data_IF_727239867501
#
_entry.id   IF_727239867501
#
_cell.length_a   1.000
_cell.length_b   1.000
_cell.length_c   1.000
_cell.angle_alpha   90.00
_cell.angle_beta   90.00
_cell.angle_gamma   90.00
#
_symmetry.space_group_name_H-M   'P 1'
#
loop_
_entity.id
_entity.type
_entity.pdbx_description
1 polymer ?
#
# COMPACT_ATOMS: atom_id res chain seq x y z
N UNK A 1 69.90 14.24 -9.68
CA UNK A 1 69.75 13.83 -8.35
C UNK A 1 68.17 13.71 -7.72
N UNK A 2 67.34 12.72 -8.50
CA UNK A 2 66.08 12.51 -8.02
C UNK A 2 65.32 12.28 -6.58
N UNK A 3 64.56 12.82 -6.06
CA UNK A 3 63.88 11.94 -5.25
C UNK A 3 62.58 11.37 -5.39
N UNK A 4 63.02 9.60 -5.46
CA UNK A 4 61.56 9.10 -5.46
C UNK A 4 60.97 9.49 -4.37
N UNK A 5 59.62 9.83 -4.28
CA UNK A 5 58.44 9.92 -3.82
C UNK A 5 57.82 8.53 -3.26
N UNK A 6 57.80 7.63 -2.13
CA UNK A 6 57.78 6.44 -1.36
C UNK A 6 55.80 7.22 -1.11
N UNK A 7 54.94 7.01 -2.35
CA UNK A 7 53.47 6.48 -1.73
C UNK A 7 53.56 5.67 -0.56
N UNK A 8 52.84 6.25 0.81
CA UNK A 8 52.68 5.19 2.01
C UNK A 8 51.47 4.17 1.55
N UNK A 9 51.24 3.13 1.33
CA UNK A 9 50.24 2.70 1.63
C UNK A 9 49.26 3.11 2.85
N UNK A 10 48.42 3.50 2.78
CA UNK A 10 47.60 3.67 3.76
C UNK A 10 46.99 2.13 3.99
N UNK A 11 47.13 1.45 4.92
CA UNK A 11 46.91 0.08 5.72
C UNK A 11 45.31 0.79 6.17
N UNK A 12 44.24 0.29 5.25
CA UNK A 12 42.65 0.13 5.47
C UNK A 12 42.33 -0.74 6.15
N UNK A 13 41.96 0.34 7.88
CA UNK A 13 41.48 -0.71 8.65
C UNK A 13 40.33 -1.80 8.67
N UNK A 14 40.60 -2.89 9.13
CA UNK A 14 39.82 -3.82 9.13
C UNK A 14 38.44 -3.58 9.52
N UNK A 15 38.23 -2.55 10.07
CA UNK A 15 36.94 -2.14 10.83
C UNK A 15 35.98 -0.90 10.00
N UNK A 16 36.16 -1.07 8.46
CA UNK A 16 34.88 -0.15 8.01
C UNK A 16 34.25 -1.59 7.38
N UNK A 17 32.86 -1.38 8.07
CA UNK A 17 31.57 -2.22 7.08
C UNK A 17 31.71 -2.36 5.69
N UNK A 18 31.75 -3.40 5.00
CA UNK A 18 31.88 -3.92 3.62
C UNK A 18 31.02 -3.07 2.97
N UNK A 19 30.87 -2.40 1.90
CA UNK A 19 30.23 -1.49 0.78
C UNK A 19 29.16 -2.37 0.43
N UNK A 20 28.10 -2.11 0.98
CA UNK A 20 27.32 -3.08 0.70
C UNK A 20 25.72 -2.13 -0.81
N UNK A 21 26.02 -2.85 -1.87
CA UNK A 21 24.72 -2.25 -2.45
C UNK A 21 23.46 -1.37 -2.35
N UNK A 22 22.95 -0.74 -2.62
CA UNK A 22 21.84 -0.09 -1.99
C UNK A 22 20.18 -1.25 -2.89
N UNK A 23 19.70 -1.61 -2.42
CA UNK A 23 18.84 -2.00 -2.86
C UNK A 23 18.41 -1.47 -4.05
N UNK A 24 17.69 -2.30 -4.93
CA UNK A 24 17.41 -1.39 -6.31
C UNK A 24 16.12 -0.45 -6.22
N UNK A 25 15.81 0.64 -6.74
CA UNK A 25 14.28 1.18 -6.19
C UNK A 25 12.98 0.42 -7.69
N UNK A 26 12.51 -0.29 -6.71
CA UNK A 26 11.31 -0.75 -7.72
C UNK A 26 9.45 0.09 -7.56
N UNK A 27 9.51 0.39 -8.88
CA UNK A 27 8.29 1.47 -8.83
C UNK A 27 7.18 0.74 -8.65
N UNK A 28 6.70 -0.47 -8.93
CA UNK A 28 5.58 -1.43 -8.54
C UNK A 28 5.87 -2.68 -7.50
N UNK A 29 6.11 -2.29 -6.96
CA UNK A 29 6.32 -3.41 -5.71
C UNK A 29 5.57 -4.78 -5.46
N UNK A 30 4.65 -4.60 -5.48
CA UNK A 30 3.69 -5.45 -5.70
C UNK A 30 3.05 -6.15 -6.91
N UNK A 31 3.54 -6.00 -7.71
CA UNK A 31 3.25 -6.07 -9.39
C UNK A 31 3.41 -8.08 -8.99
N UNK A 32 2.41 -8.84 -9.70
CA UNK A 32 2.04 -9.97 -9.75
C UNK A 32 1.53 -10.44 -9.02
N UNK A 33 1.09 -10.05 -7.45
CA UNK A 33 0.42 -10.77 -6.02
C UNK A 33 -1.12 -10.30 -6.62
N UNK A 34 -1.79 -11.27 -5.94
CA UNK A 34 -3.32 -11.30 -6.46
C UNK A 34 -4.22 -10.11 -5.70
N UNK A 35 -3.53 -9.41 -4.82
CA UNK A 35 -4.20 -8.68 -3.52
C UNK A 35 -3.16 -7.33 -3.78
N UNK A 36 -2.37 -6.39 -5.05
CA UNK A 36 -1.73 -5.57 -5.35
C UNK A 36 -1.93 -4.39 -4.77
N UNK A 37 -3.38 -4.18 -5.63
CA UNK A 37 -4.70 -3.14 -5.11
C UNK A 37 -4.67 -2.53 -3.77
N UNK A 38 -5.35 -4.41 -3.05
CA UNK A 38 -5.57 -3.91 -1.28
C UNK A 38 -4.16 -3.16 -1.08
N UNK A 39 -2.60 -3.90 -0.98
CA UNK A 39 -1.11 -3.74 -0.40
C UNK A 39 -1.02 -2.30 -0.84
N UNK A 40 -1.24 -1.83 -1.98
CA UNK A 40 -1.06 -0.12 -2.31
C UNK A 40 -1.61 0.73 -1.33
N UNK A 41 -3.40 0.43 -1.68
CA UNK A 41 -3.98 1.09 -0.81
C UNK A 41 -3.88 1.12 0.91
N UNK A 42 -3.65 -0.19 1.26
CA UNK A 42 -3.15 -0.16 2.97
C UNK A 42 -2.07 0.50 3.39
N UNK A 43 -1.26 0.66 1.98
CA UNK A 43 0.33 1.51 1.86
C UNK A 43 -0.14 2.68 1.98
N UNK A 44 -1.06 3.65 1.58
CA UNK A 44 -0.80 5.13 1.19
C UNK A 44 -2.31 5.76 1.52
N UNK A 45 -3.50 4.70 1.22
CA UNK A 45 -5.02 5.32 1.58
C UNK A 45 -5.88 5.07 2.76
N UNK A 46 -5.53 4.08 2.91
CA UNK A 46 -6.12 3.10 4.16
C UNK A 46 -5.17 3.19 5.46
N UNK A 47 -5.89 3.82 6.53
CA UNK A 47 -5.45 3.93 7.80
C UNK A 47 -5.15 2.25 8.35
N UNK A 48 -6.46 2.07 8.56
CA UNK A 48 -6.21 1.27 9.78
C UNK A 48 -6.89 -0.37 8.88
N UNK A 49 -6.21 -1.12 8.58
CA UNK A 49 -6.78 -2.49 7.88
C UNK A 49 -6.32 -4.20 8.17
N UNK A 50 -6.23 -5.08 7.80
CA UNK A 50 -5.71 -6.55 7.85
C UNK A 50 -6.50 -7.12 6.87
N UNK A 51 -4.72 -7.87 6.09
CA UNK A 51 -5.20 -8.55 5.02
C UNK A 51 -4.41 -10.00 5.61
N UNK A 52 -4.93 -10.90 5.79
CA UNK A 52 -4.46 -12.66 6.40
C UNK A 52 -3.27 -13.02 4.79
N UNK A 53 -2.47 -13.96 5.12
CA UNK A 53 -1.43 -14.65 4.16
C UNK A 53 -0.97 -15.67 4.76
N UNK A 54 -0.20 -16.88 4.17
CA UNK A 54 0.31 -17.20 4.25
C UNK A 54 1.66 -17.91 3.46
N UNK A 55 2.88 -17.83 4.41
CA UNK A 55 3.94 -18.25 3.48
C UNK A 55 3.97 -19.33 2.63
N UNK A 56 4.86 -19.54 1.64
CA UNK A 56 4.70 -21.17 0.79
C UNK A 56 5.37 -22.45 1.87
N UNK A 57 5.07 -23.41 1.59
CA UNK A 57 5.53 -24.84 2.72
C UNK A 57 7.60 -24.65 2.13
N UNK A 58 8.21 -24.06 1.47
CA UNK A 58 9.78 -23.89 0.94
C UNK A 58 10.18 -22.66 2.71
N UNK A 59 8.96 -21.97 2.62
CA UNK A 59 9.09 -21.05 4.00
C UNK A 59 8.21 -21.21 5.29
N UNK A 60 7.66 -22.56 5.30
CA UNK A 60 7.46 -23.04 6.46
C UNK A 60 5.55 -23.15 6.32
N UNK A 61 4.96 -22.94 5.53
CA UNK A 61 3.63 -22.68 5.25
C UNK A 61 2.94 -22.03 6.56
N UNK A 62 3.53 -20.41 7.22
CA UNK A 62 3.48 -20.21 8.48
C UNK A 62 2.36 -19.17 8.54
N UNK A 63 1.52 -18.92 8.85
CA UNK A 63 0.10 -17.74 8.96
C UNK A 63 0.79 -16.35 9.70
N UNK A 64 0.62 -15.55 8.47
CA UNK A 64 1.02 -14.21 9.16
C UNK A 64 -0.29 -13.09 8.61
N UNK A 65 -0.27 -11.53 9.04
CA UNK A 65 -1.24 -10.40 8.68
C UNK A 65 0.02 -9.70 8.33
N UNK A 66 -0.33 -9.20 7.22
CA UNK A 66 -0.33 -8.18 6.74
C UNK A 66 -1.24 -7.06 7.30
N UNK A 67 -0.60 -5.76 7.70
CA UNK A 67 -1.45 -4.73 8.81
C UNK A 67 -1.17 -2.92 8.57
N UNK A 68 -1.37 -2.42 8.30
CA UNK A 68 -1.46 -0.97 7.60
C UNK A 68 -0.36 -0.19 8.35
N UNK A 69 0.00 -0.30 9.62
CA UNK A 69 0.51 0.11 11.14
C UNK A 69 1.03 -0.26 11.91
N UNK A 70 2.14 -0.85 12.67
CA UNK A 70 2.48 -0.59 13.86
C UNK A 70 3.44 0.19 15.04
N UNK A 71 2.96 -0.95 16.37
CA UNK A 71 3.59 0.53 17.29
C UNK A 71 4.76 0.99 16.71
N UNK A 72 5.00 2.46 16.71
CA UNK A 72 5.96 3.39 16.44
C UNK A 72 6.47 2.96 14.66
N UNK A 73 5.92 2.40 13.77
CA UNK A 73 6.42 2.82 12.42
C UNK A 73 7.30 0.93 12.57
N UNK A 74 7.54 0.58 13.49
CA UNK A 74 8.14 -1.17 13.16
C UNK A 74 7.84 -2.05 12.06
N UNK A 75 8.66 -2.52 11.51
CA UNK A 75 8.55 -3.47 10.25
C UNK A 75 7.96 -4.82 10.30
N UNK A 76 7.83 -5.28 11.93
CA UNK A 76 7.09 -6.30 12.13
C UNK A 76 6.89 -6.40 13.71
N UNK A 77 5.92 -7.18 14.12
CA UNK A 77 5.53 -7.60 15.40
C UNK A 77 5.22 -8.67 15.49
N UNK A 78 5.70 -9.70 16.82
CA UNK A 78 4.74 -10.69 17.22
C UNK A 78 4.24 -10.82 18.65
N UNK A 79 2.56 -11.16 18.67
CA UNK A 79 2.27 -10.75 19.48
C UNK A 79 2.21 -11.77 20.28
N UNK A 80 2.18 -11.79 22.04
CA UNK A 80 1.51 -12.99 22.55
C UNK A 80 0.72 -14.17 22.62
N UNK A 81 -0.03 -14.10 21.51
CA UNK A 81 -0.58 -15.48 21.86
C UNK A 81 0.38 -16.03 19.95
N UNK A 82 0.87 -15.60 19.66
CA UNK A 82 2.31 -15.88 18.61
C UNK A 82 1.64 -15.45 16.83
N UNK A 83 0.83 -14.87 17.06
CA UNK A 83 0.43 -13.80 15.69
C UNK A 83 1.54 -13.00 14.70
N UNK A 84 1.64 -13.52 13.99
CA UNK A 84 2.74 -12.18 13.28
C UNK A 84 2.62 -11.37 12.28
N UNK A 85 2.92 -10.17 13.06
CA UNK A 85 2.56 -9.21 12.06
C UNK A 85 3.19 -8.28 11.35
N UNK A 86 3.10 -8.07 10.05
CA UNK A 86 3.71 -7.15 9.24
C UNK A 86 3.50 -5.73 8.64
N UNK A 87 3.91 -5.08 8.81
CA UNK A 87 3.55 -3.16 8.75
C UNK A 87 3.86 -2.97 7.77
N UNK A 88 3.22 -2.24 6.79
CA UNK A 88 3.21 -1.63 5.43
C UNK A 88 3.76 0.09 5.20
N UNK A 89 3.29 0.34 6.75
CA UNK A 89 3.47 2.02 6.78
C UNK A 89 5.05 2.35 8.17
N UNK A 90 5.72 1.73 7.40
CA UNK A 90 7.24 1.82 8.03
C UNK A 90 8.05 2.97 8.38
N UNK A 91 8.60 3.57 9.33
CA UNK A 91 10.04 4.47 9.51
C UNK A 91 11.06 4.50 8.62
N UNK A 92 11.07 3.59 7.72
CA UNK A 92 12.46 3.50 6.55
C UNK A 92 12.05 2.20 6.02
N UNK A 93 12.46 2.75 4.67
CA UNK A 93 12.45 1.82 3.40
C UNK A 93 13.56 1.85 2.20
N UNK A 94 13.88 0.66 1.60
CA UNK A 94 14.93 0.37 1.19
C UNK A 94 14.65 0.80 -0.28
N UNK A 95 13.65 1.14 -0.58
CA UNK A 95 13.11 1.76 -2.10
C UNK A 95 12.49 0.76 -3.31
N UNK A 96 12.28 -0.66 -2.22
CA UNK A 96 11.32 -1.91 -2.66
C UNK A 96 10.41 -2.33 -1.65
N UNK A 97 9.78 -2.31 -1.50
CA UNK A 97 8.74 -2.55 -0.30
C UNK A 97 8.05 -3.99 -0.45
N UNK A 98 8.79 -4.63 -1.61
CA UNK A 98 8.09 -6.02 -1.37
C UNK A 98 9.55 -6.82 -0.36
N UNK A 99 10.52 -6.28 -1.02
CA UNK A 99 11.29 -7.01 -0.02
C UNK A 99 11.29 -6.19 1.14
N UNK A 100 10.99 -5.49 1.39
CA UNK A 100 11.03 -4.59 3.04
C UNK A 100 10.27 -5.54 3.75
N UNK A 101 8.99 -6.12 3.14
CA UNK A 101 7.98 -6.60 3.58
C UNK A 101 8.35 -8.32 4.41
N UNK A 102 8.82 -8.67 3.25
CA UNK A 102 9.60 -10.15 2.78
C UNK A 102 10.81 -10.28 3.97
N UNK A 103 11.66 -9.04 3.99
CA UNK A 103 12.74 -9.05 5.41
C UNK A 103 12.00 -8.75 6.64
N UNK A 104 11.14 -8.47 6.52
CA UNK A 104 10.11 -8.13 8.32
C UNK A 104 9.53 -9.29 8.22
N UNK A 105 8.79 -10.22 7.41
CA UNK A 105 8.07 -11.39 7.51
C UNK A 105 9.39 -12.56 8.16
N UNK A 106 10.56 -12.42 7.11
CA UNK A 106 11.52 -13.76 7.33
C UNK A 106 12.02 -13.43 9.01
N UNK A 107 12.73 -12.04 9.48
CA UNK A 107 12.72 -11.81 10.59
C UNK A 107 11.99 -12.24 11.58
N UNK A 108 10.61 -12.07 11.41
CA UNK A 108 9.68 -12.45 12.69
C UNK A 108 9.70 -13.88 12.35
N UNK A 109 9.35 -14.84 11.79
CA UNK A 109 9.21 -16.02 11.74
C UNK A 109 10.83 -16.49 12.05
N UNK A 110 12.09 -16.12 12.18
CA UNK A 110 12.99 -16.36 12.87
C UNK A 110 13.19 -16.26 14.06
N UNK A 111 13.36 -14.86 14.68
CA UNK A 111 12.37 -14.26 16.20
C UNK A 111 11.42 -15.21 16.49
N UNK A 112 10.66 -16.25 16.08
CA UNK A 112 9.45 -16.75 16.29
C UNK A 112 10.57 -17.96 16.84
N UNK A 113 10.53 -18.49 15.99
CA UNK A 113 11.91 -20.06 16.69
C UNK A 113 12.07 -19.75 17.26
N UNK A 114 12.75 -18.63 17.48
CA UNK A 114 14.35 -18.36 18.73
C UNK A 114 13.38 -17.96 20.03
N UNK A 115 11.79 -18.05 20.65
CA UNK A 115 10.93 -17.83 21.39
C UNK A 115 11.06 -15.96 21.51
N UNK A 116 11.22 -15.46 20.84
CA UNK A 116 11.09 -14.03 21.14
C UNK A 116 10.04 -13.59 20.65
N UNK A 117 9.35 -12.62 21.00
CA UNK A 117 7.82 -11.72 21.11
C UNK A 117 8.30 -10.49 21.20
N UNK A 118 7.00 -9.54 20.61
CA UNK A 118 7.14 -8.31 20.80
C UNK A 118 7.65 -7.34 19.27
N UNK A 119 7.99 -6.50 19.02
CA UNK A 119 8.56 -5.79 18.09
C UNK A 119 9.61 -6.34 17.72
N UNK A 120 10.30 -6.56 15.79
CA UNK A 120 10.81 -7.03 15.32
C UNK A 120 11.80 -6.16 14.10
N UNK A 121 12.48 -5.22 14.41
CA UNK A 121 13.51 -4.62 13.47
C UNK A 121 14.38 -5.46 12.26
N UNK A 122 14.29 -4.92 11.01
CA UNK A 122 15.23 -4.92 9.95
C UNK A 122 16.18 -3.91 9.81
N UNK A 123 17.53 -4.12 9.49
CA UNK A 123 18.50 -3.24 8.33
C UNK A 123 17.85 -3.53 7.12
N UNK A 124 16.90 -2.54 6.27
CA UNK A 124 16.30 -2.41 5.28
C UNK A 124 17.29 -2.64 3.78
N UNK A 125 18.80 -2.48 4.60
CA UNK A 125 20.00 -2.66 3.68
C UNK A 125 20.46 -4.02 3.23
N UNK A 126 19.64 -5.20 4.44
CA UNK A 126 20.33 -6.61 3.91
C UNK A 126 19.79 -7.07 3.06
N UNK A 127 20.13 -7.75 2.20
CA UNK A 127 19.49 -8.23 1.06
C UNK A 127 18.38 -8.95 1.55
N UNK A 128 17.08 -9.67 0.94
CA UNK A 128 16.36 -10.74 1.44
C UNK A 128 15.78 -10.51 -0.17
N UNK A 129 14.64 -11.79 -0.24
CA UNK A 129 13.47 -11.89 -1.19
C UNK A 129 12.38 -11.16 -1.43
N UNK A 130 11.85 -10.95 -2.53
CA UNK A 130 10.42 -10.45 -2.76
C UNK A 130 9.93 -11.41 -1.97
N UNK A 131 8.49 -10.43 -1.52
CA UNK A 131 7.24 -10.95 -1.18
C UNK A 131 6.78 -11.96 -1.67
N UNK A 132 6.60 -11.74 -3.38
CA UNK A 132 5.83 -12.86 -4.21
C UNK A 132 6.95 -14.05 -4.34
N UNK A 133 8.10 -14.27 -3.77
CA UNK A 133 8.76 -15.39 -3.80
C UNK A 133 8.47 -16.23 -2.61
N UNK A 134 7.95 -15.98 -1.52
CA UNK A 134 7.84 -16.72 -0.20
C UNK A 134 6.46 -16.52 0.50
N UNK A 135 5.41 -15.84 -0.56
CA UNK A 135 4.19 -16.24 -0.22
C UNK A 135 3.50 -17.01 -0.84
N UNK A 136 2.13 -17.74 -0.70
CA UNK A 136 1.32 -18.84 -1.27
C UNK A 136 0.37 -17.28 -1.70
N UNK A 137 0.49 -16.74 -3.07
CA UNK A 137 -0.64 -16.21 -3.29
C UNK A 137 -1.79 -16.64 -3.41
N UNK A 138 -2.61 -18.04 -3.10
CA UNK A 138 -3.97 -18.43 -3.59
C UNK A 138 -3.98 -18.08 -2.09
N UNK A 139 -2.92 -17.83 -0.55
CA UNK A 139 -3.40 -18.11 0.55
C UNK A 139 -3.87 -16.67 1.62
N UNK A 140 -3.94 -15.66 0.49
CA UNK A 140 -4.95 -14.01 1.44
C UNK A 140 -6.14 -14.31 1.52
N UNK A 141 -6.28 -13.67 2.49
CA UNK A 141 -8.06 -13.21 2.52
C UNK A 141 -8.60 -12.22 2.01
N UNK A 142 -9.49 -12.17 1.58
CA UNK A 142 -10.38 -10.38 1.86
C UNK A 142 -9.47 -9.55 2.93
N UNK A 143 -9.20 -8.71 1.96
CA UNK A 143 -8.53 -7.17 3.10
C UNK A 143 -9.84 -6.64 3.91
N UNK A 144 -9.34 -6.26 5.48
CA UNK A 144 -10.62 -6.02 6.37
C UNK A 144 -10.35 -5.28 6.90
N UNK A 145 -10.99 -3.32 6.46
CA UNK A 145 -10.82 -2.41 6.97
C UNK A 145 -11.31 -2.54 8.15
N UNK A 146 -10.48 -2.09 9.54
CA UNK A 146 -10.76 -1.88 10.82
C UNK A 146 -10.82 -0.66 11.64
N UNK A 147 -11.75 -0.54 12.17
CA UNK A 147 -12.09 0.87 13.12
C UNK A 147 -10.61 1.55 13.91
N UNK A 148 -9.87 0.88 14.31
CA UNK A 148 -8.88 0.33 14.86
C UNK A 148 -7.38 -0.16 14.83
N UNK A 149 -6.19 0.34 15.99
CA UNK A 149 -5.23 -0.62 15.97
C UNK A 149 -5.70 -1.49 16.84
N UNK A 150 -6.74 -1.98 17.39
CA UNK A 150 -7.10 -3.08 17.81
C UNK A 150 -6.61 -4.74 17.81
N UNK A 151 -5.88 -4.75 16.45
CA UNK A 151 -5.11 -5.77 15.69
C UNK A 151 -3.74 -6.17 16.61
N UNK A 152 -3.19 -4.91 16.88
CA UNK A 152 -1.76 -4.77 18.07
C UNK A 152 -1.75 -5.76 19.16
N UNK A 153 -2.78 -5.97 19.80
CA UNK A 153 -3.44 -6.74 21.09
C UNK A 153 -3.87 -7.90 20.60
N UNK A 154 -3.43 -8.98 21.76
CA UNK A 154 -3.99 -10.62 21.81
C UNK A 154 -5.89 -10.47 21.68
N UNK A 155 -6.50 -10.55 20.99
CA UNK A 155 -8.03 -10.83 21.36
C UNK A 155 -8.91 -11.31 22.25
N UNK A 156 -7.83 -11.99 22.88
CA UNK A 156 -8.20 -12.92 24.47
C UNK A 156 -7.75 -12.60 25.07
N UNK A 157 -6.97 -11.26 24.91
CA UNK A 157 -6.50 -10.36 26.03
C UNK A 157 -7.52 -9.73 26.67
N UNK A 158 -8.03 -9.02 28.07
CA UNK A 158 -8.26 -8.13 29.03
C UNK A 158 -7.64 -6.67 28.49
N UNK A 159 -8.18 -5.69 27.85
CA UNK A 159 -7.35 -4.66 27.94
C UNK A 159 -7.23 -3.79 28.64
N UNK A 160 -5.91 -3.20 29.25
CA UNK A 160 -6.05 -2.02 30.37
C UNK A 160 -6.74 -1.08 30.18
N UNK A 161 -7.11 -0.32 31.10
CA UNK A 161 -8.06 1.08 30.89
C UNK A 161 -7.22 1.86 30.11
N UNK A 162 -5.51 1.90 30.05
CA UNK A 162 -4.39 2.45 29.37
C UNK A 162 -4.45 2.11 27.80
N UNK A 163 -4.81 0.78 27.41
CA UNK A 163 -4.52 0.08 26.35
C UNK A 163 -6.19 0.88 25.54
N UNK A 164 -7.06 0.97 26.65
CA UNK A 164 -8.40 1.39 26.10
C UNK A 164 -8.27 2.64 25.35
N UNK A 165 -7.80 3.64 26.59
CA UNK A 165 -7.58 4.79 26.24
C UNK A 165 -7.35 5.60 24.98
N UNK A 166 -5.81 4.53 24.73
CA UNK A 166 -4.90 4.59 24.14
C UNK A 166 -5.64 4.36 22.42
N UNK A 167 -6.40 3.29 22.59
CA UNK A 167 -7.42 3.14 20.79
C UNK A 167 -8.12 3.76 20.52
N UNK A 168 -8.72 4.61 21.76
CA UNK A 168 -9.92 5.48 21.69
C UNK A 168 -9.43 6.80 20.74
N UNK A 169 -8.50 7.27 21.77
CA UNK A 169 -7.54 8.13 21.32
C UNK A 169 -7.23 7.78 19.66
N UNK A 170 -6.23 6.95 19.37
CA UNK A 170 -6.10 6.63 17.93
C UNK A 170 -7.18 6.74 16.58
N UNK A 171 -8.49 5.73 17.19
CA UNK A 171 -9.42 6.32 16.68
C UNK A 171 -9.93 7.08 16.12
N UNK A 172 -9.95 8.45 16.90
CA UNK A 172 -10.06 9.26 16.65
C UNK A 172 -9.14 10.27 15.77
N UNK A 173 -7.87 9.84 15.68
CA UNK A 173 -7.26 11.08 14.87
C UNK A 173 -7.16 9.66 13.31
N UNK A 174 -7.98 8.66 13.08
CA UNK A 174 -8.27 8.16 11.81
C UNK A 174 -9.43 8.89 11.37
N UNK A 175 -9.01 8.86 9.73
CA UNK A 175 -9.68 9.21 8.79
C UNK A 175 -10.67 8.33 8.41
N UNK A 176 -12.03 8.64 8.76
CA UNK A 176 -12.82 7.33 8.43
C UNK A 176 -13.14 7.15 6.70
N UNK A 177 -12.48 5.44 6.72
CA UNK A 177 -12.58 5.13 5.36
C UNK A 177 -13.28 3.70 5.26
N UNK A 178 -13.87 3.54 4.29
CA UNK A 178 -14.46 2.22 3.67
C UNK A 178 -13.99 1.95 2.50
N UNK A 179 -14.40 0.64 1.72
CA UNK A 179 -14.26 0.21 0.79
C UNK A 179 -15.91 0.30 0.29
N UNK A 180 -15.93 0.69 -1.26
CA UNK A 180 -17.08 1.06 -1.65
C UNK A 180 -17.12 -0.34 -1.98
N UNK A 181 -18.85 -0.74 -1.85
CA UNK A 181 -19.36 -2.12 -1.82
C UNK A 181 -19.74 -2.97 -3.17
N UNK A 182 -19.07 -3.66 -3.59
CA UNK A 182 -18.72 -4.70 -4.65
C UNK A 182 -17.63 -4.06 -5.50
N UNK A 183 -17.16 -3.26 -5.12
CA UNK A 183 -16.13 -2.97 -6.09
C UNK A 183 -14.52 -2.54 -5.66
N UNK A 184 -13.96 -3.63 -6.23
CA UNK A 184 -12.53 -3.80 -6.28
C UNK A 184 -11.95 -2.43 -6.56
N UNK A 185 -10.98 -1.87 -5.14
CA UNK A 185 -10.05 -0.92 -5.58
C UNK A 185 -10.63 0.76 -5.12
N UNK A 186 -11.98 0.68 -4.52
CA UNK A 186 -12.87 1.73 -4.75
C UNK A 186 -12.65 1.66 -3.05
N UNK A 187 -12.16 3.24 -2.37
CA UNK A 187 -12.36 3.20 -0.97
C UNK A 187 -12.90 4.87 -0.92
N UNK A 188 -13.94 4.87 -0.54
CA UNK A 188 -14.54 5.54 0.56
C UNK A 188 -13.63 6.59 2.05
N UNK A 189 -13.46 7.83 1.70
CA UNK A 189 -12.92 8.76 2.90
C UNK A 189 -13.56 9.97 3.61
N UNK A 190 -14.01 10.20 4.32
CA UNK A 190 -14.11 11.29 5.15
C UNK A 190 -13.20 12.02 5.38
N UNK A 191 -12.73 13.70 4.87
CA UNK A 191 -12.25 14.75 5.37
C UNK A 191 -13.00 15.80 5.66
N UNK A 192 -12.20 16.74 5.31
CA UNK A 192 -13.55 18.10 5.62
C UNK A 192 -14.22 17.89 4.16
N UNK A 193 -14.19 16.87 3.45
CA UNK A 193 -15.40 16.74 2.58
C UNK A 193 -15.33 15.27 2.24
N UNK A 194 -15.92 14.26 1.52
CA UNK A 194 -16.32 12.77 0.94
C UNK A 194 -15.43 12.44 -0.22
N UNK A 195 -14.72 11.53 -0.33
CA UNK A 195 -13.99 11.52 -1.42
C UNK A 195 -14.13 9.70 -1.60
N UNK A 196 -14.06 9.46 -2.92
CA UNK A 196 -13.61 8.34 -3.46
C UNK A 196 -12.00 8.22 -4.42
N UNK A 197 -10.97 7.17 -3.73
CA UNK A 197 -10.24 7.31 -4.38
C UNK A 197 -10.16 5.65 -5.24
N UNK A 198 -9.78 5.90 -6.13
CA UNK A 198 -9.86 4.38 -7.33
C UNK A 198 -8.19 3.80 -7.73
N UNK A 199 -7.95 2.82 -7.19
CA UNK A 199 -6.58 2.24 -7.10
C UNK A 199 -6.36 1.53 -8.43
N UNK A 200 -6.07 1.80 -9.29
CA UNK A 200 -6.24 0.63 -10.32
C UNK A 200 -5.12 -0.12 -10.98
N UNK A 201 -4.83 -1.00 -11.05
CA UNK A 201 -3.48 -2.00 -11.56
C UNK A 201 -3.93 -1.56 -13.03
N UNK A 202 -4.62 -1.17 -13.77
CA UNK A 202 -4.49 -1.09 -15.42
C UNK A 202 -2.92 -0.07 -15.20
N UNK A 203 -2.31 -0.40 -16.64
CA UNK A 203 -1.75 0.75 -16.95
C UNK A 203 -1.58 2.06 -17.18
N UNK A 204 -1.28 3.28 -16.04
CA UNK A 204 -1.49 4.24 -16.21
C UNK A 204 -2.09 4.71 -17.49
N UNK A 205 -1.60 4.40 -18.35
CA UNK A 205 -1.41 5.55 -19.56
C UNK A 205 -2.86 5.62 -20.12
N UNK A 206 -3.22 4.02 -20.47
CA UNK A 206 -4.37 3.38 -21.13
C UNK A 206 -5.69 3.29 -19.45
N UNK A 207 -5.62 3.72 -18.36
CA UNK A 207 -6.20 4.40 -17.75
C UNK A 207 -6.76 5.71 -17.79
N UNK A 208 -5.91 6.67 -17.88
CA UNK A 208 -5.90 8.08 -18.04
C UNK A 208 -7.00 8.13 -19.70
N UNK A 209 -6.08 7.34 -20.55
CA UNK A 209 -6.74 6.99 -21.71
C UNK A 209 -8.81 7.01 -21.76
N UNK A 210 -8.76 5.55 -20.72
CA UNK A 210 -10.16 5.28 -20.14
C UNK A 210 -10.91 6.40 -20.16
N UNK A 211 -10.32 7.22 -18.99
CA UNK A 211 -11.23 8.42 -17.93
C UNK A 211 -11.22 9.36 -18.72
N UNK A 212 -10.14 9.88 -19.97
CA UNK A 212 -11.08 10.68 -20.96
C UNK A 212 -11.60 10.85 -21.52
N UNK A 213 -11.81 9.70 -22.38
CA UNK A 213 -12.99 8.87 -22.91
C UNK A 213 -14.23 9.04 -22.16
N UNK A 214 -14.62 8.95 -20.83
CA UNK A 214 -15.28 8.59 -19.89
C UNK A 214 -16.12 10.50 -19.98
N UNK A 215 -14.56 11.45 -19.18
CA UNK A 215 -14.78 12.76 -18.99
C UNK A 215 -15.38 13.62 -20.14
N UNK A 216 -14.99 13.04 -21.62
CA UNK A 216 -15.27 13.54 -22.99
C UNK A 216 -16.74 13.31 -23.25
N UNK A 217 -17.50 12.22 -22.27
CA UNK A 217 -18.80 11.71 -22.65
C UNK A 217 -19.77 12.05 -21.36
N UNK A 218 -19.00 13.02 -20.19
CA UNK A 218 -19.64 13.33 -19.13
C UNK A 218 -19.74 12.09 -18.05
N UNK A 219 -19.98 10.93 -18.31
CA UNK A 219 -19.52 9.96 -17.52
C UNK A 219 -18.18 9.85 -16.29
N UNK A 220 -17.57 10.50 -16.57
CA UNK A 220 -16.83 10.13 -15.25
C UNK A 220 -16.89 11.20 -14.14
N UNK A 221 -17.72 10.42 -13.05
CA UNK A 221 -18.16 11.04 -12.45
C UNK A 221 -19.26 9.73 -11.50
N UNK A 222 -19.18 10.04 -9.49
CA UNK A 222 -19.64 8.98 -8.89
C UNK A 222 -21.16 9.89 -8.44
N UNK A 223 -22.02 9.81 -9.26
CA UNK A 223 -23.37 10.40 -9.33
C UNK A 223 -23.10 11.77 -9.31
N UNK A 224 -24.56 12.32 -8.98
CA UNK A 224 -24.83 13.98 -9.18
C UNK A 224 -23.92 14.46 -7.85
N UNK A 225 -23.88 15.71 -8.31
CA UNK A 225 -22.82 16.57 -7.58
C UNK A 225 -21.28 16.12 -7.27
N UNK A 226 -20.96 14.78 -7.70
CA UNK A 226 -19.15 14.54 -7.99
C UNK A 226 -18.73 15.19 -9.22
N UNK A 227 -17.47 14.95 -8.71
CA UNK A 227 -16.33 15.94 -9.56
C UNK A 227 -14.94 14.90 -9.16
N UNK A 228 -14.24 14.71 -10.43
CA UNK A 228 -12.96 14.15 -10.71
C UNK A 228 -11.90 15.24 -9.78
N UNK A 229 -10.82 15.66 -9.44
CA UNK A 229 -10.56 16.41 -8.57
C UNK A 229 -9.06 16.30 -9.27
N UNK A 230 -8.12 15.01 -9.13
CA UNK A 230 -7.26 14.54 -9.51
C UNK A 230 -6.67 13.26 -9.81
N UNK A 231 -5.47 12.75 -9.66
CA UNK A 231 -4.98 11.45 -9.60
C UNK A 231 -3.64 11.98 -8.88
N UNK A 232 -3.15 10.89 -7.90
CA UNK A 232 -2.02 10.53 -7.59
C UNK A 232 -1.55 8.88 -8.12
N UNK A 233 -0.03 9.18 -7.75
CA UNK A 233 0.65 7.93 -8.30
C UNK A 233 1.51 7.11 -6.84
N UNK A 234 0.61 6.16 -6.52
CA UNK A 234 1.39 5.29 -5.68
C UNK A 234 1.91 4.10 -6.32
N UNK A 235 2.75 3.70 -5.55
CA UNK A 235 3.78 2.23 -5.92
C UNK A 235 3.31 1.61 -6.92
N UNK A 236 3.44 2.35 -8.19
CA UNK A 236 3.40 2.21 -9.63
C UNK A 236 2.10 2.40 -10.12
N UNK A 237 1.01 2.46 -9.10
CA UNK A 237 -0.41 2.42 -9.62
C UNK A 237 -0.79 4.02 -9.17
N UNK A 238 -1.95 4.29 -10.56
CA UNK A 238 -2.54 5.32 -10.60
C UNK A 238 -3.66 5.32 -9.57
N UNK A 239 -3.82 6.31 -8.87
CA UNK A 239 -5.04 6.55 -7.97
C UNK A 239 -6.17 8.01 -8.64
N UNK A 240 -7.13 7.52 -8.90
CA UNK A 240 -7.63 8.84 -9.23
C UNK A 240 -8.65 8.98 -8.34
N UNK A 241 -8.96 10.39 -8.02
CA UNK A 241 -9.78 10.59 -7.17
C UNK A 241 -11.06 11.98 -7.41
N UNK A 242 -11.88 11.32 -6.59
CA UNK A 242 -13.25 11.83 -7.06
C UNK A 242 -13.77 12.13 -5.74
N UNK A 243 -14.12 13.55 -5.88
CA UNK A 243 -15.30 14.82 -4.75
C UNK A 243 -16.61 14.08 -4.38
N UNK A 244 -17.20 13.92 -3.75
CA UNK A 244 -18.80 13.81 -3.92
C UNK A 244 -19.21 14.38 -3.47
N UNK A 245 -20.59 14.41 -3.38
CA UNK A 245 -21.61 15.37 -3.10
C UNK A 245 -21.99 14.97 -1.49
N UNK A 246 -22.02 16.56 -0.91
CA UNK A 246 -21.51 16.45 0.64
C UNK A 246 -22.67 15.25 1.48
N UNK A 247 -22.18 14.97 2.40
CA UNK A 247 -22.75 13.94 3.06
C UNK A 247 -22.97 12.34 2.35
N UNK A 248 -22.54 12.16 1.19
CA UNK A 248 -22.62 10.72 0.61
C UNK A 248 -21.58 9.88 1.00
N UNK A 249 -21.73 8.81 1.57
CA UNK A 249 -21.59 7.57 1.79
C UNK A 249 -20.95 7.20 1.04
N UNK A 250 -20.61 5.40 1.43
CA UNK A 250 -19.65 4.58 0.32
C UNK A 250 -20.98 3.95 -0.14
N UNK A 251 -22.33 3.47 0.32
CA UNK A 251 -23.39 3.02 -0.03
C UNK A 251 -24.24 3.75 -1.04
N UNK A 252 -23.92 5.07 -0.66
CA UNK A 252 -25.26 6.28 -1.65
C UNK A 252 -24.32 5.79 -3.22
N UNK A 253 -22.94 5.68 -2.99
CA UNK A 253 -21.65 6.36 -4.52
C UNK A 253 -22.17 4.32 -5.13
N UNK A 254 -22.42 3.67 -4.43
CA UNK A 254 -21.69 1.43 -4.65
C UNK A 254 -22.40 1.65 -6.25
N UNK A 255 -23.76 1.91 -6.51
CA UNK A 255 -24.16 2.01 -7.75
C UNK A 255 -23.43 3.32 -9.02
N UNK A 256 -23.30 3.92 -8.81
CA UNK A 256 -22.34 5.19 -9.28
C UNK A 256 -21.03 4.83 -9.63
N UNK A 257 -20.13 4.20 -8.46
CA UNK A 257 -18.95 3.48 -8.46
C UNK A 257 -18.90 1.82 -9.65
N UNK A 258 -19.89 1.09 -9.61
CA UNK A 258 -20.18 -0.11 -10.46
C UNK A 258 -20.03 0.97 -11.75
N UNK A 259 -21.18 1.45 -12.03
CA UNK A 259 -21.45 1.98 -13.47
C UNK A 259 -19.92 3.04 -14.12
N UNK A 260 -19.21 3.63 -13.17
CA UNK A 260 -18.01 3.92 -13.44
C UNK A 260 -17.09 2.53 -13.19
N UNK A 261 -16.51 1.76 -13.07
CA UNK A 261 -15.45 0.64 -12.98
C UNK A 261 -16.25 -0.04 -14.37
N UNK A 262 -17.65 -0.63 -14.52
CA UNK A 262 -17.40 -1.40 -15.66
C UNK A 262 -17.24 -0.04 -17.49
N UNK A 263 -17.41 1.05 -17.05
CA UNK A 263 -17.40 1.87 -18.20
C UNK A 263 -16.00 2.24 -18.14
N UNK A 264 -15.12 1.89 -17.50
CA UNK A 264 -13.62 2.33 -17.32
C UNK A 264 -13.04 1.30 -18.13
N UNK A 265 -13.19 -0.33 -17.65
CA UNK A 265 -13.30 -1.70 -17.98
C UNK A 265 -13.47 -1.82 -19.81
N UNK A 266 -14.92 -1.08 -20.10
CA UNK A 266 -14.93 -0.89 -21.56
C UNK A 266 -13.93 -0.43 -21.92
N UNK A 267 -13.80 0.96 -21.73
CA UNK A 267 -12.77 2.18 -22.43
C UNK A 267 -11.33 1.43 -22.45
N UNK A 268 -10.93 0.87 -21.36
CA UNK A 268 -9.54 0.10 -21.53
C UNK A 268 -9.09 -0.70 -22.94
N UNK A 269 -10.08 -0.89 -23.25
CA UNK A 269 -10.21 -2.43 -24.34
C UNK A 269 -10.53 -1.57 -25.49
N UNK A 270 -10.71 -0.22 -25.42
CA UNK A 270 -10.86 0.61 -26.62
C UNK A 270 -9.73 1.11 -27.18
N UNK A 271 -9.23 0.64 -28.66
CA UNK A 271 -7.64 0.91 -29.26
C UNK A 271 -7.71 2.11 -30.21
N UNK A 272 -8.95 2.54 -30.50
CA UNK A 272 -9.19 4.05 -31.54
C UNK A 272 -8.54 4.91 -31.15
N UNK A 273 -7.67 6.16 -32.03
CA UNK A 273 -7.31 7.09 -31.22
C UNK A 273 -8.16 7.99 -30.78
N UNK A 274 -7.72 8.75 -29.57
CA UNK A 274 -8.43 9.98 -28.79
C UNK A 274 -8.83 10.66 -30.02
N UNK A 275 -10.19 11.06 -30.03
CA UNK A 275 -10.75 12.12 -30.73
C UNK A 275 -10.06 13.53 -30.22
N UNK A 276 -10.56 14.90 -30.67
CA UNK A 276 -9.40 16.13 -29.87
C UNK A 276 -10.36 16.77 -29.07
N UNK A 277 -11.41 15.97 -28.09
CA UNK A 277 -12.39 16.20 -26.96
C UNK A 277 -11.69 15.95 -25.85
N UNK A 278 -11.91 14.12 -26.43
CA UNK A 278 -11.06 13.23 -25.60
C UNK A 278 -9.52 13.58 -25.07
N UNK A 279 -8.48 13.96 -26.21
CA UNK A 279 -7.45 14.31 -25.85
C UNK A 279 -7.12 16.07 -24.97
N UNK A 280 -8.33 16.57 -25.19
CA UNK A 280 -8.46 18.07 -24.15
C UNK A 280 -8.66 17.04 -22.79
N UNK A 281 -9.93 16.26 -22.35
CA UNK A 281 -9.88 15.95 -21.46
C UNK A 281 -8.44 15.31 -20.48
N UNK A 282 -7.88 14.43 -21.61
CA UNK A 282 -6.66 13.73 -20.67
C UNK A 282 -5.84 15.05 -20.49
N UNK A 283 -5.34 16.03 -20.93
CA UNK A 283 -4.28 16.76 -20.85
C UNK A 283 -4.90 17.58 -19.35
N UNK A 284 -6.60 17.96 -19.19
CA UNK A 284 -7.09 18.33 -17.94
C UNK A 284 -6.99 16.70 -16.97
N UNK A 285 -6.66 16.30 -17.24
CA UNK A 285 -6.85 15.01 -16.41
C UNK A 285 -5.04 14.65 -15.54
N UNK A 286 -4.20 14.78 -16.57
CA UNK A 286 -2.93 14.54 -16.40
C UNK A 286 -2.20 15.72 -16.16
N UNK A 287 -2.90 17.19 -16.07
CA UNK A 287 -2.22 18.11 -15.55
C UNK A 287 -2.89 18.27 -14.00
N UNK A 288 -3.41 17.41 -13.47
CA UNK A 288 -3.83 17.26 -11.95
C UNK A 288 -3.27 16.25 -11.32
N UNK A 289 -2.38 15.33 -11.82
CA UNK A 289 -1.63 14.63 -11.20
C UNK A 289 -0.50 14.58 -10.73
N UNK A 290 -0.24 14.56 -9.41
CA UNK A 290 1.04 14.38 -8.09
C UNK A 290 1.51 12.72 -8.18
N UNK A 291 2.76 12.81 -7.74
CA UNK A 291 3.38 11.24 -7.59
C UNK A 291 3.96 11.95 -6.16
N UNK A 292 3.24 10.69 -4.84
CA UNK A 292 4.04 10.20 -3.68
C UNK A 292 5.37 9.44 -3.98
N UNK A 293 5.95 9.48 -3.50
CA UNK A 293 7.48 8.83 -3.49
C UNK A 293 7.76 8.04 -2.06
#
# INVERSE_FOLDING_TARGET
>A
MGKASRRKKVAVSADQPAYRPPIPFVERPFEGLPNEVELVAMREIIPCAVLSGRTTEEHGGAEFDIVTLLPDGHPAMIRPDGRILVGLQTRSNSGDLSHDVAAALLAALQAQSDGVDGVIDIDVREPAPRLQDIVDPKAFSDMEIVADFGYWFDPNQELTPEMRDALEQNRADVVPTAAVPGIEGMYWCEMNRNFVRYVSAAPEHKLFDALARLQAAGNARLGEGSRFVGAFRACGLAIPVFELAEGASAEDVAADAKALAENVEKALKETTPLSADERRARQGLVSRQVTIR
#
